data_IF_300035589823
#
_entry.id   IF_300035589823
#
_cell.length_a   1.000
_cell.length_b   1.000
_cell.length_c   1.000
_cell.angle_alpha   90.00
_cell.angle_beta   90.00
_cell.angle_gamma   90.00
#
_symmetry.space_group_name_H-M   'P 1'
#
loop_
_entity.id
_entity.type
_entity.pdbx_description
1 polymer ?
#
# COMPACT_ATOMS: atom_id res chain seq x y z
N UNK A 1 17.63 27.43 3.09
CA UNK A 1 16.99 26.15 3.05
C UNK A 1 17.44 24.95 3.92
N UNK A 2 16.60 24.29 4.23
CA UNK A 2 15.87 22.67 5.34
C UNK A 2 17.14 21.47 4.29
N UNK A 3 17.64 21.33 4.96
CA UNK A 3 18.05 19.48 4.26
C UNK A 3 16.95 18.78 5.06
N UNK A 4 16.34 17.96 3.96
CA UNK A 4 15.80 16.79 4.07
C UNK A 4 16.07 15.19 4.14
N UNK A 5 15.97 14.80 5.36
CA UNK A 5 16.90 13.36 4.93
C UNK A 5 15.90 12.52 4.01
N UNK A 6 16.68 12.31 3.04
CA UNK A 6 16.89 11.69 1.48
C UNK A 6 17.62 10.16 2.02
N UNK A 7 17.01 9.71 0.82
CA UNK A 7 17.32 8.09 0.60
C UNK A 7 17.31 7.21 -0.61
N UNK A 8 17.82 6.84 -1.29
CA UNK A 8 17.28 5.72 -2.71
C UNK A 8 17.14 4.68 -2.11
N UNK A 9 16.15 3.69 -2.20
CA UNK A 9 15.84 2.46 -1.61
C UNK A 9 14.99 1.70 -2.98
N UNK A 10 15.23 0.83 -3.94
CA UNK A 10 14.85 -0.30 -5.03
C UNK A 10 14.76 1.32 -5.67
N UNK A 11 13.73 1.48 -6.52
CA UNK A 11 13.29 2.10 -7.81
C UNK A 11 12.73 3.79 -7.19
N UNK A 12 12.76 3.89 -5.75
CA UNK A 12 12.28 5.13 -5.23
C UNK A 12 13.44 5.97 -4.64
N UNK A 13 12.97 7.13 -4.65
CA UNK A 13 13.59 7.96 -3.66
C UNK A 13 12.47 8.90 -2.54
N UNK A 14 12.91 8.20 -1.39
CA UNK A 14 12.44 8.29 -0.42
C UNK A 14 12.51 9.64 0.77
N UNK A 15 12.25 10.76 1.00
CA UNK A 15 12.51 12.03 1.48
C UNK A 15 11.54 12.03 2.81
N UNK A 16 12.10 12.13 3.95
CA UNK A 16 11.09 12.30 5.25
C UNK A 16 11.17 13.99 5.82
N UNK A 17 9.68 14.28 6.25
CA UNK A 17 9.64 15.69 6.30
C UNK A 17 10.19 15.75 8.20
N UNK A 18 10.25 14.50 8.78
CA UNK A 18 10.28 14.63 9.91
C UNK A 18 11.79 13.96 10.06
N UNK A 19 12.52 14.61 11.31
CA UNK A 19 14.00 13.68 11.24
C UNK A 19 13.74 12.76 12.43
N UNK A 20 12.78 12.96 13.12
CA UNK A 20 12.87 11.72 14.14
C UNK A 20 11.17 10.41 13.30
N UNK A 21 11.28 10.50 12.04
CA UNK A 21 10.27 9.55 11.66
C UNK A 21 10.93 8.11 12.21
N UNK A 22 9.81 6.98 11.48
CA UNK A 22 10.95 5.49 11.67
C UNK A 22 11.61 5.78 10.56
N UNK A 23 12.71 5.06 11.02
CA UNK A 23 13.73 4.83 10.21
C UNK A 23 12.66 3.63 8.65
N UNK A 24 13.65 4.18 7.47
CA UNK A 24 13.19 3.52 6.35
C UNK A 24 13.83 2.42 6.42
N UNK A 25 14.36 1.46 7.03
CA UNK A 25 15.09 0.20 6.93
C UNK A 25 13.92 -0.56 7.73
N UNK A 26 13.34 0.00 8.90
CA UNK A 26 12.33 -0.08 9.70
C UNK A 26 10.50 -0.60 8.69
N UNK A 27 10.59 0.72 7.82
CA UNK A 27 9.51 0.75 7.37
C UNK A 27 9.08 -0.20 6.20
N UNK A 28 10.43 -0.33 5.43
CA UNK A 28 10.64 -1.42 4.67
C UNK A 28 11.51 -2.78 4.51
N UNK A 29 11.25 -3.33 5.94
CA UNK A 29 11.66 -4.81 6.72
C UNK A 29 11.52 -5.74 5.90
N UNK A 30 10.08 -5.57 5.46
CA UNK A 30 9.12 -7.01 4.87
C UNK A 30 9.22 -6.93 3.64
N UNK A 31 10.08 -6.36 3.17
CA UNK A 31 10.66 -6.04 1.62
C UNK A 31 12.02 -6.37 1.47
N UNK A 32 12.80 -6.25 2.41
CA UNK A 32 14.11 -6.62 2.02
C UNK A 32 14.28 -7.51 2.66
N UNK A 33 13.56 -8.35 3.57
CA UNK A 33 13.29 -9.77 4.21
C UNK A 33 13.12 -10.57 2.86
N UNK A 34 12.15 -10.10 2.24
CA UNK A 34 11.88 -10.91 1.06
C UNK A 34 12.76 -11.45 -0.16
N UNK A 35 13.17 -12.63 0.05
CA UNK A 35 13.82 -13.07 -1.37
C UNK A 35 13.24 -12.97 -2.13
N UNK A 36 14.21 -12.96 -3.86
CA UNK A 36 14.03 -12.61 -4.82
C UNK A 36 13.23 -12.18 -5.54
N UNK A 37 13.17 -11.00 -4.65
CA UNK A 37 12.27 -9.39 -5.71
C UNK A 37 13.67 -8.92 -5.87
N UNK A 38 12.59 -8.10 -7.38
CA UNK A 38 13.93 -7.35 -7.83
C UNK A 38 14.43 -5.86 -7.48
N UNK A 39 13.96 -5.88 -5.75
CA UNK A 39 13.69 -4.22 -5.30
C UNK A 39 15.10 -3.76 -5.48
N UNK A 40 16.30 -4.38 -5.16
CA UNK A 40 17.23 -3.91 -4.87
C UNK A 40 18.31 -4.00 -6.70
N UNK A 41 17.77 -4.23 -7.85
CA UNK A 41 18.10 -3.73 -8.77
C UNK A 41 17.57 -2.39 -9.43
N UNK A 42 16.82 -2.07 -9.16
CA UNK A 42 16.78 -0.70 -9.24
C UNK A 42 15.78 -0.45 -10.84
N UNK A 43 14.77 -1.67 -10.53
CA UNK A 43 13.89 -1.69 -12.13
C UNK A 43 13.67 -0.42 -12.60
N UNK A 44 13.61 -0.67 -14.28
CA UNK A 44 13.10 0.47 -14.78
C UNK A 44 11.78 1.54 -14.31
N UNK A 45 11.45 2.76 -14.30
CA UNK A 45 9.88 2.52 -14.76
C UNK A 45 9.21 2.70 -15.69
N UNK A 46 7.88 1.88 -16.21
CA UNK A 46 7.90 1.84 -17.46
C UNK A 46 6.38 3.01 -17.72
N UNK A 47 5.55 2.29 -16.72
CA UNK A 47 3.97 3.71 -16.87
C UNK A 47 3.81 4.20 -15.36
N UNK A 48 3.34 5.50 -15.74
CA UNK A 48 2.35 5.94 -14.64
C UNK A 48 1.11 6.56 -14.68
N UNK A 49 0.41 6.71 -14.13
CA UNK A 49 -1.01 6.79 -14.18
C UNK A 49 -1.73 7.23 -12.61
N UNK A 50 -2.34 8.43 -12.34
CA UNK A 50 -3.22 8.95 -11.43
C UNK A 50 -4.79 8.29 -11.73
N UNK A 51 -5.27 8.50 -11.10
CA UNK A 51 -7.19 7.99 -10.99
C UNK A 51 -7.61 9.08 -9.21
N UNK A 52 -8.30 10.06 -9.62
CA UNK A 52 -9.10 10.40 -8.58
C UNK A 52 -10.58 9.24 -8.27
N UNK A 53 -10.66 8.92 -6.25
CA UNK A 53 -11.52 8.34 -6.39
C UNK A 53 -12.28 8.97 -5.13
N UNK A 54 -13.43 8.56 -5.47
CA UNK A 54 -14.82 9.31 -4.45
C UNK A 54 -14.82 8.68 -3.43
N UNK A 55 -13.52 8.28 -1.98
CA UNK A 55 -13.46 7.73 -1.20
C UNK A 55 -11.95 8.24 -0.25
N UNK A 56 -12.51 7.47 0.89
CA UNK A 56 -11.25 8.03 2.14
C UNK A 56 -10.10 7.16 1.38
N UNK A 57 -9.54 7.53 1.74
CA UNK A 57 -7.95 6.91 1.46
C UNK A 57 -7.73 5.44 2.07
N UNK A 58 -8.04 5.37 2.87
CA UNK A 58 -7.85 4.09 4.11
C UNK A 58 -9.09 3.59 4.28
N UNK A 59 -10.24 3.62 3.29
CA UNK A 59 -10.98 2.77 2.58
C UNK A 59 -10.76 1.83 1.39
N UNK A 60 -9.75 2.65 0.81
CA UNK A 60 -9.16 1.96 -0.65
C UNK A 60 -7.56 1.50 -0.10
N UNK A 61 -7.20 1.71 0.89
CA UNK A 61 -5.72 1.10 1.06
C UNK A 61 -6.75 -0.31 2.07
N UNK A 62 -7.49 -0.37 2.73
CA UNK A 62 -8.29 -1.47 3.29
C UNK A 62 -8.68 -2.60 2.56
N UNK A 63 -8.94 -1.90 1.08
CA UNK A 63 -9.53 -2.81 0.16
C UNK A 63 -8.27 -3.67 -0.67
N UNK A 64 -7.19 -2.92 -0.64
CA UNK A 64 -6.46 -4.02 -0.75
C UNK A 64 -5.28 -4.49 -0.17
N UNK A 65 -5.71 -4.78 1.34
CA UNK A 65 -5.47 -5.48 2.03
C UNK A 65 -6.37 -6.51 2.63
N UNK A 66 -7.84 -6.28 1.88
CA UNK A 66 -8.85 -7.54 2.10
C UNK A 66 -8.64 -8.57 0.90
N UNK A 67 -8.29 -10.03 1.36
CA UNK A 67 -7.61 -10.60 0.12
C UNK A 67 -8.33 -11.83 -0.30
N UNK A 68 -9.73 -11.87 0.71
CA UNK A 68 -10.68 -12.83 0.53
C UNK A 68 -12.05 -12.60 -0.67
N UNK A 69 -11.95 -10.80 -0.56
CA UNK A 69 -12.53 -10.19 -1.62
C UNK A 69 -12.29 -10.29 -3.24
N UNK A 70 -11.07 -10.78 -3.48
CA UNK A 70 -10.63 -10.76 -4.58
C UNK A 70 -11.23 -12.33 -5.68
N UNK A 71 -11.58 -13.31 -5.27
CA UNK A 71 -12.61 -14.42 -5.88
C UNK A 71 -13.56 -13.91 -6.48
N UNK A 72 -14.10 -13.11 -5.53
CA UNK A 72 -15.57 -12.54 -5.63
C UNK A 72 -15.60 -11.35 -6.45
N UNK A 73 -14.95 -10.30 -6.23
CA UNK A 73 -14.73 -9.06 -7.28
C UNK A 73 -13.70 -9.31 -8.46
N UNK A 74 -13.09 -10.10 -8.22
CA UNK A 74 -12.22 -10.24 -9.35
C UNK A 74 -12.04 -11.47 -10.34
N UNK A 75 -13.14 -12.08 -10.61
CA UNK A 75 -13.03 -13.68 -11.01
C UNK A 75 -12.84 -13.94 -12.15
N UNK A 76 -12.34 -13.00 -13.48
CA UNK A 76 -11.68 -13.14 -14.78
C UNK A 76 -10.58 -11.90 -14.81
N UNK A 77 -10.32 -11.46 -13.75
CA UNK A 77 -8.78 -10.28 -13.56
C UNK A 77 -7.80 -11.07 -12.35
N UNK A 78 -7.70 -10.37 -11.53
CA UNK A 78 -6.49 -10.40 -10.48
C UNK A 78 -6.97 -11.69 -9.87
N UNK A 79 -8.29 -12.63 -9.41
CA UNK A 79 -7.92 -13.64 -9.26
C UNK A 79 -7.27 -14.81 -10.16
N UNK A 80 -6.85 -14.75 -11.26
CA UNK A 80 -6.10 -15.34 -11.99
C UNK A 80 -4.75 -15.18 -11.85
N UNK A 81 -4.30 -14.39 -11.67
CA UNK A 81 -2.65 -13.94 -11.19
C UNK A 81 -2.49 -14.76 -9.49
N UNK A 82 -3.69 -15.10 -8.50
CA UNK A 82 -3.20 -15.84 -7.53
C UNK A 82 -4.00 -16.85 -7.12
N UNK A 83 -3.28 -17.85 -6.84
CA UNK A 83 -4.36 -19.14 -6.19
C UNK A 83 -5.21 -18.95 -5.48
N UNK A 84 -5.71 -20.27 -4.97
CA UNK A 84 -6.62 -20.10 -4.09
C UNK A 84 -6.19 -19.80 -2.71
N UNK A 85 -7.43 -19.08 -2.35
CA UNK A 85 -7.42 -18.68 -0.89
C UNK A 85 -6.64 -19.58 0.62
N UNK A 86 -6.91 -21.06 0.40
CA UNK A 86 -6.84 -21.70 1.29
C UNK A 86 -4.79 -21.88 1.12
N UNK A 87 -4.39 -21.58 -0.01
CA UNK A 87 -2.91 -21.62 -0.40
C UNK A 87 -2.16 -20.30 0.03
N UNK A 88 -2.70 -19.08 0.48
CA UNK A 88 -2.35 -17.74 1.21
C UNK A 88 -1.82 -17.79 2.44
N UNK A 89 -0.71 -17.11 2.11
CA UNK A 89 0.52 -16.81 3.25
C UNK A 89 0.88 -15.76 3.77
N UNK A 90 0.50 -15.28 5.01
CA UNK A 90 0.39 -14.00 5.64
C UNK A 90 1.96 -14.29 6.17
N UNK A 91 2.66 -12.82 5.98
CA UNK A 91 3.41 -12.68 7.14
C UNK A 91 3.79 -10.73 7.05
N UNK A 92 4.11 -10.41 8.59
CA UNK A 92 4.51 -9.41 8.92
C UNK A 92 5.50 -9.03 9.59
N UNK A 93 5.76 -7.81 8.77
CA UNK A 93 6.97 -7.08 9.70
C UNK A 93 6.08 -5.96 10.91
N UNK A 94 7.19 -5.31 11.71
CA UNK A 94 6.46 -4.52 12.42
C UNK A 94 5.66 -2.89 11.86
N UNK A 95 5.81 -2.98 10.28
CA UNK A 95 5.74 -1.18 10.10
C UNK A 95 4.92 -2.15 8.39
N UNK A 96 4.84 -3.24 8.48
CA UNK A 96 4.15 -3.91 6.90
C UNK A 96 3.71 -5.35 6.72
N UNK A 97 3.01 -5.51 6.14
CA UNK A 97 2.64 -7.13 5.55
C UNK A 97 2.65 -7.32 4.38
N UNK A 98 2.46 -8.95 4.27
CA UNK A 98 3.13 -9.25 2.87
C UNK A 98 1.77 -10.64 2.73
N UNK A 99 1.23 -10.62 1.83
CA UNK A 99 0.60 -11.76 1.20
C UNK A 99 1.53 -12.57 0.20
N UNK A 100 1.97 -13.68 0.13
CA UNK A 100 2.25 -14.36 -0.84
C UNK A 100 1.08 -15.73 -1.29
N UNK A 101 0.87 -15.61 -2.40
CA UNK A 101 0.36 -16.48 -3.41
C UNK A 101 0.71 -17.55 -4.29
N UNK A 102 0.32 -18.59 -4.63
CA UNK A 102 1.16 -19.29 -5.72
C UNK A 102 0.41 -18.60 -6.94
N UNK A 103 1.46 -18.45 -7.57
CA UNK A 103 0.94 -17.66 -9.43
C UNK A 103 0.83 -19.22 -10.13
N UNK A 104 -0.42 -18.90 -11.23
CA UNK A 104 -0.07 -20.21 -12.68
C UNK A 104 0.35 -20.39 -12.69
N UNK A 105 1.35 -19.44 -13.53
CA UNK A 105 3.16 -19.57 -14.21
C UNK A 105 4.02 -20.17 -13.77
N UNK A 106 3.40 -20.55 -11.93
CA UNK A 106 4.76 -20.94 -11.52
C UNK A 106 5.39 -19.36 -10.79
N UNK A 107 6.04 -20.20 -9.37
CA UNK A 107 6.32 -19.18 -8.63
C UNK A 107 5.69 -18.64 -8.02
N UNK A 108 5.53 -17.04 -7.15
CA UNK A 108 4.75 -16.80 -6.21
C UNK A 108 4.36 -15.18 -6.56
N UNK A 109 3.50 -14.89 -6.72
CA UNK A 109 2.60 -13.41 -6.55
C UNK A 109 2.76 -12.84 -4.94
N UNK A 110 3.22 -11.50 -5.09
CA UNK A 110 3.57 -11.18 -3.72
C UNK A 110 2.86 -9.64 -3.22
N UNK A 111 2.26 -9.77 -2.47
CA UNK A 111 1.57 -8.39 -2.26
C UNK A 111 1.87 -7.30 -1.21
N UNK A 112 2.32 -6.48 -0.88
CA UNK A 112 3.28 -5.96 0.41
C UNK A 112 1.65 -4.81 0.07
N UNK A 113 1.57 -4.80 2.03
CA UNK A 113 1.08 -3.21 2.43
C UNK A 113 1.65 -2.58 2.97
N UNK A 114 2.35 -1.44 2.74
CA UNK A 114 3.36 -0.48 2.98
C UNK A 114 2.61 0.39 4.07
N UNK A 115 3.30 0.95 5.05
CA UNK A 115 2.23 2.31 5.64
C UNK A 115 3.16 3.39 4.77
N UNK A 116 2.02 4.70 4.89
CA UNK A 116 1.27 5.00 5.43
C UNK A 116 -0.01 4.41 4.78
N UNK A 117 0.23 4.38 2.70
CA UNK A 117 -1.07 4.02 1.88
C UNK A 117 -0.31 3.46 0.74
N UNK A 118 0.52 2.55 0.64
CA UNK A 118 1.04 1.92 -0.64
C UNK A 118 0.83 0.60 -0.48
N UNK A 119 0.95 -0.02 -1.57
CA UNK A 119 -0.21 -1.52 -2.04
C UNK A 119 1.51 -1.44 -2.96
N UNK A 120 2.46 -2.69 -2.80
CA UNK A 120 3.53 -3.61 -3.62
C UNK A 120 2.89 -4.58 -4.09
N UNK A 121 3.10 -4.47 -5.53
CA UNK A 121 2.84 -6.03 -6.17
C UNK A 121 3.88 -6.52 -7.02
N UNK A 122 4.09 -7.62 -6.92
CA UNK A 122 5.36 -8.06 -7.30
C UNK A 122 5.02 -9.22 -7.85
N UNK A 123 4.91 -9.24 -9.59
CA UNK A 123 5.06 -11.23 -10.12
C UNK A 123 6.59 -11.80 -10.20
N UNK A 124 6.46 -13.13 -10.33
CA UNK A 124 7.08 -14.29 -10.21
C UNK A 124 8.35 -13.62 -11.60
N UNK A 125 7.75 -13.14 -12.38
CA UNK A 125 9.04 -12.61 -13.64
C UNK A 125 9.88 -11.28 -13.25
N UNK A 126 9.67 -10.64 -11.71
CA UNK A 126 10.42 -9.55 -11.25
C UNK A 126 9.47 -7.95 -11.78
N UNK A 127 8.52 -8.07 -12.73
CA UNK A 127 7.04 -6.93 -12.85
C UNK A 127 6.86 -6.22 -11.45
N UNK A 128 6.72 -5.07 -11.20
CA UNK A 128 6.82 -4.69 -10.10
C UNK A 128 5.36 -3.40 -10.35
N UNK A 129 4.71 -3.32 -10.09
CA UNK A 129 3.13 -2.43 -9.40
C UNK A 129 3.35 -1.64 -8.39
N UNK A 130 3.38 -0.56 -7.64
CA UNK A 130 3.66 0.50 -6.70
C UNK A 130 1.96 1.05 -7.31
N UNK A 131 1.02 0.95 -5.76
CA UNK A 131 -0.19 1.48 -5.93
C UNK A 131 -0.21 2.33 -4.70
N UNK A 132 -1.03 3.57 -4.99
CA UNK A 132 -0.46 4.36 -3.64
C UNK A 132 -1.57 5.18 -3.43
N UNK A 133 -2.66 5.53 -2.37
CA UNK A 133 -4.21 6.02 -2.24
C UNK A 133 -3.46 7.22 -1.40
N UNK A 134 -3.04 9.00 -2.05
CA UNK A 134 -2.85 9.88 -1.54
C UNK A 134 -4.03 10.40 -1.33
N UNK A 135 -4.06 10.94 0.08
CA UNK A 135 -5.23 11.42 1.02
C UNK A 135 -5.34 13.01 0.12
N UNK A 136 -6.10 13.35 -0.44
CA UNK A 136 -6.74 14.68 -1.01
C UNK A 136 -8.09 15.46 0.50
N UNK A 137 -9.15 14.65 0.47
CA UNK A 137 -10.01 15.45 1.28
C UNK A 137 -10.84 14.27 2.27
N UNK A 138 -11.50 14.14 3.55
CA UNK A 138 -11.98 13.19 3.93
C UNK A 138 -12.82 11.76 3.13
N UNK A 139 -13.80 12.25 1.59
CA UNK A 139 -14.20 11.45 1.05
C UNK A 139 -13.71 11.34 -0.10
N UNK A 140 -12.49 12.04 -0.58
CA UNK A 140 -11.67 11.71 -1.77
C UNK A 140 -10.41 11.91 -1.97
N UNK A 141 -9.39 10.75 -2.34
CA UNK A 141 -8.12 10.61 -2.63
C UNK A 141 -7.82 10.19 -3.72
N UNK A 142 -6.39 10.39 -4.50
CA UNK A 142 -5.71 10.09 -5.71
C UNK A 142 -5.29 8.67 -5.80
N UNK A 143 -5.75 8.06 -6.17
CA UNK A 143 -4.78 6.98 -6.58
C UNK A 143 -3.23 7.04 -7.74
N UNK A 144 -2.69 6.60 -7.37
CA UNK A 144 -1.34 6.55 -7.90
C UNK A 144 -0.91 5.38 -8.15
N UNK A 145 -0.70 4.72 -9.57
CA UNK A 145 -0.43 3.50 -10.22
C UNK A 145 1.38 3.52 -10.70
N UNK A 146 2.03 3.01 -10.25
CA UNK A 146 3.32 3.52 -11.08
C UNK A 146 3.75 1.48 -11.45
N UNK A 147 4.63 1.38 -12.66
CA UNK A 147 4.73 0.61 -12.81
C UNK A 147 6.29 -0.13 -13.50
N UNK A 148 7.22 -0.91 -12.89
CA UNK A 148 8.21 -1.31 -12.99
C UNK A 148 8.59 -2.61 -13.43
N UNK A 149 9.40 -2.60 -14.24
CA UNK A 149 10.41 -4.30 -14.99
C UNK A 149 11.74 -4.49 -14.60
N UNK A 150 12.17 -5.04 -14.43
CA UNK A 150 13.63 -5.44 -13.72
C UNK A 150 14.72 -5.55 -15.40
N UNK A 151 14.53 -5.37 -16.51
CA UNK A 151 15.02 -4.85 -17.77
C UNK A 151 14.46 -4.28 -19.07
N UNK A 152 15.33 -3.20 -19.62
CA UNK A 152 14.71 -2.19 -20.47
C UNK A 152 14.16 -3.33 -21.54
N UNK A 153 14.11 -4.47 -21.45
CA UNK A 153 13.42 -5.15 -22.87
C UNK A 153 11.71 -5.22 -23.10
N UNK A 154 11.26 -4.34 -22.07
CA UNK A 154 9.92 -4.48 -22.02
C UNK A 154 9.13 -3.47 -23.03
N UNK A 155 9.40 -4.04 -24.45
CA UNK A 155 8.44 -2.98 -25.10
C UNK A 155 7.27 -2.24 -24.73
N UNK A 156 7.38 -0.68 -25.11
CA UNK A 156 5.69 -0.08 -25.18
C UNK A 156 4.51 -0.81 -24.88
N UNK A 157 4.18 -1.78 -26.28
CA UNK A 157 3.17 -2.53 -26.59
C UNK A 157 2.81 -3.45 -25.13
N UNK A 158 3.72 -3.89 -24.65
CA UNK A 158 3.38 -5.00 -23.49
C UNK A 158 3.12 -4.51 -22.48
N UNK A 159 4.14 -3.21 -22.24
CA UNK A 159 3.96 -2.35 -20.66
C UNK A 159 2.13 -1.68 -20.59
N UNK A 160 2.06 -1.40 -21.76
CA UNK A 160 0.24 -0.58 -22.24
C UNK A 160 -0.14 -1.80 -22.35
N UNK A 161 -0.45 -3.16 -22.57
CA UNK A 161 -1.23 -3.84 -22.33
C UNK A 161 -1.38 -4.36 -20.58
N UNK A 162 -0.18 -3.77 -20.25
CA UNK A 162 -0.09 -4.87 -18.73
C UNK A 162 -0.54 -3.43 -17.97
N UNK A 163 -0.79 -2.30 -18.20
CA UNK A 163 -1.20 -0.81 -18.12
C UNK A 163 -2.68 -1.09 -17.79
N UNK A 164 -3.68 -1.46 -18.97
CA UNK A 164 -4.71 -1.78 -19.18
C UNK A 164 -5.47 -3.23 -18.15
N UNK A 165 -4.64 -4.16 -18.12
CA UNK A 165 -5.20 -5.49 -17.56
C UNK A 165 -5.07 -4.59 -15.75
N UNK A 166 -4.24 -4.11 -15.38
CA UNK A 166 -4.40 -3.43 -14.33
C UNK A 166 -5.68 -2.74 -13.69
N UNK A 167 -5.78 -1.70 -14.71
CA UNK A 167 -6.69 -0.50 -14.90
C UNK A 167 -7.85 -1.36 -14.52
N UNK A 168 -7.97 -2.68 -15.69
CA UNK A 168 -9.06 -3.01 -15.65
C UNK A 168 -9.99 -3.70 -14.32
N UNK A 169 -9.19 -4.19 -13.27
CA UNK A 169 -9.79 -4.61 -11.91
C UNK A 169 -9.20 -3.89 -10.95
N UNK A 170 -8.48 -2.37 -11.18
CA UNK A 170 -8.93 -1.28 -10.04
C UNK A 170 -10.03 -0.49 -10.63
N UNK A 171 -10.72 -0.75 -11.87
CA UNK A 171 -11.76 -0.21 -11.87
C UNK A 171 -13.26 -0.93 -11.53
N UNK A 172 -12.98 -2.42 -11.04
CA UNK A 172 -13.48 -3.11 -10.10
C UNK A 172 -13.71 -2.33 -8.74
N UNK A 173 -12.33 -2.12 -8.44
CA UNK A 173 -12.19 -2.27 -7.06
C UNK A 173 -12.68 -0.30 -6.92
N UNK A 174 -12.63 0.28 -7.72
CA UNK A 174 -13.14 1.61 -7.20
C UNK A 174 -15.12 1.94 -7.06
N UNK A 175 -15.80 0.87 -8.00
CA UNK A 175 -16.73 0.92 -7.77
C UNK A 175 -17.18 0.09 -6.35
N UNK A 176 -16.36 -0.63 -6.06
CA UNK A 176 -16.31 -1.03 -4.51
C UNK A 176 -16.28 -0.26 -3.23
N UNK A 177 -14.84 0.67 -3.46
CA UNK A 177 -14.75 1.74 -2.35
C UNK A 177 -15.24 2.64 -2.46
N UNK A 178 -15.90 3.29 -3.58
CA UNK A 178 -16.59 4.55 -4.08
C UNK A 178 -18.20 3.80 -3.26
N UNK A 179 -18.73 2.87 -2.97
CA UNK A 179 -19.89 2.18 -2.67
C UNK A 179 -19.59 2.43 -1.22
N UNK A 180 -19.18 1.54 -0.36
CA UNK A 180 -18.32 1.84 1.00
C UNK A 180 -18.23 2.54 1.07
N UNK A 181 -17.38 3.71 0.76
CA UNK A 181 -17.74 5.39 1.38
C UNK A 181 -19.20 5.55 2.00
N UNK A 182 -19.82 5.49 0.76
CA UNK A 182 -21.64 5.38 1.06
C UNK A 182 -22.25 5.54 2.44
N UNK A 183 -21.49 4.07 2.26
CA UNK A 183 -21.86 2.92 3.85
C UNK A 183 -20.98 4.10 5.25
N UNK A 184 -20.30 4.42 5.20
CA UNK A 184 -19.45 4.99 5.85
C UNK A 184 -19.81 6.70 6.20
N UNK A 185 -20.23 7.35 5.55
CA UNK A 185 -20.99 8.35 5.61
C UNK A 185 -22.49 8.91 6.65
N UNK A 186 -22.93 7.62 6.77
CA UNK A 186 -23.91 7.40 8.06
C UNK A 186 -23.10 6.99 9.37
N UNK A 187 -24.08 6.66 10.66
CA UNK A 187 -23.64 6.20 11.52
C UNK A 187 -23.10 4.38 11.64
N UNK A 188 -21.63 3.89 10.91
CA UNK A 188 -21.32 2.86 10.42
C UNK A 188 -20.41 2.50 12.20
N UNK A 189 -21.07 0.73 12.12
CA UNK A 189 -20.63 0.12 13.17
C UNK A 189 -20.07 -1.53 12.76
N UNK A 190 -18.74 -0.98 12.19
CA UNK A 190 -18.21 -2.38 11.47
C UNK A 190 -18.58 -3.36 12.71
N UNK A 191 -18.90 -4.97 11.97
CA UNK A 191 -18.90 -6.49 12.51
C UNK A 191 -17.64 -6.27 13.07
N UNK A 192 -17.42 -7.70 14.04
CA UNK A 192 -16.09 -8.27 14.28
C UNK A 192 -15.50 -9.24 12.55
N UNK A 193 -14.08 -8.37 13.01
CA UNK A 193 -13.16 -8.88 11.72
C UNK A 193 -13.04 -10.24 11.69
N UNK A 194 -13.13 -10.55 10.28
CA UNK A 194 -12.75 -12.39 9.85
C UNK A 194 -11.54 -12.13 9.96
N UNK A 195 -10.85 -13.51 9.73
CA UNK A 195 -9.53 -14.19 10.18
C UNK A 195 -8.43 -13.60 8.85
N UNK A 196 -9.38 -13.27 7.83
CA UNK A 196 -8.80 -13.62 6.77
C UNK A 196 -8.45 -11.17 5.93
N UNK A 197 -9.23 -10.41 7.42
CA UNK A 197 -8.66 -9.27 7.36
C UNK A 197 -7.64 -9.03 8.45
N UNK A 198 -6.48 -9.87 8.82
CA UNK A 198 -5.28 -9.92 9.86
C UNK A 198 -4.34 -8.65 9.30
N UNK A 199 -4.42 -8.68 8.35
CA UNK A 199 -3.09 -7.11 7.61
C UNK A 199 -4.48 -5.77 7.64
N UNK A 200 -5.69 -5.57 7.65
CA UNK A 200 -6.19 -4.38 7.30
C UNK A 200 -6.21 -4.15 9.55
N UNK A 201 -6.47 -5.28 10.06
CA UNK A 201 -6.02 -4.91 11.60
C UNK A 201 -4.65 -4.67 12.20
N UNK A 202 -3.38 -5.06 11.54
CA UNK A 202 -2.29 -5.25 11.51
C UNK A 202 -1.84 -3.43 11.17
N UNK A 203 -2.83 -3.06 9.90
CA UNK A 203 -2.18 -1.70 9.48
C UNK A 203 -2.78 -0.47 10.10
N UNK A 204 -3.94 -0.66 10.67
CA UNK A 204 -5.02 0.11 11.50
C UNK A 204 -4.27 0.31 13.02
N UNK A 205 -3.48 -1.13 13.25
CA UNK A 205 -2.33 -1.01 14.51
C UNK A 205 -1.61 -0.44 14.62
N UNK A 206 -0.87 0.04 13.54
CA UNK A 206 0.43 1.00 13.15
C UNK A 206 -0.11 2.43 13.62
N UNK A 207 -1.02 2.97 12.43
CA UNK A 207 -1.85 3.79 12.33
C UNK A 207 -2.01 4.34 13.72
N UNK A 208 -3.39 3.53 14.67
CA UNK A 208 -3.56 4.15 15.64
C UNK A 208 -2.21 4.46 16.24
N UNK A 209 -1.36 3.54 16.75
CA UNK A 209 -0.10 3.70 17.44
C UNK A 209 0.82 5.25 17.07
N UNK A 210 0.89 5.44 15.56
CA UNK A 210 1.56 6.48 15.71
C UNK A 210 0.68 7.86 15.27
N UNK A 211 -0.52 7.70 15.38
CA UNK A 211 -1.51 8.87 15.63
C UNK A 211 -1.12 9.21 17.44
N UNK A 212 -1.38 8.83 18.44
CA UNK A 212 -1.55 8.64 19.88
C UNK A 212 -0.01 9.10 19.84
N UNK A 213 1.39 8.81 19.39
CA UNK A 213 2.62 9.29 19.59
C UNK A 213 2.89 10.49 19.12
N UNK A 214 2.09 11.05 17.36
CA UNK A 214 1.88 12.45 17.57
C UNK A 214 1.43 13.04 18.35
N UNK A 215 -0.30 12.76 19.01
CA UNK A 215 -0.80 13.73 19.68
C UNK A 215 0.20 13.85 20.90
N UNK A 216 0.66 12.86 21.83
CA UNK A 216 1.64 13.22 22.79
C UNK A 216 2.86 13.83 22.88
N UNK A 217 3.45 13.69 21.51
CA UNK A 217 4.48 15.22 21.27
C UNK A 217 3.71 16.45 20.92
N UNK A 218 2.53 16.38 21.11
CA UNK A 218 2.20 18.06 20.77
C UNK A 218 1.75 18.23 22.12
N UNK A 219 1.31 17.18 23.18
CA UNK A 219 0.74 17.58 24.55
C UNK A 219 2.29 18.44 25.37
N UNK A 220 3.26 17.12 25.04
CA UNK A 220 4.55 17.73 25.64
C UNK A 220 5.24 19.40 24.69
N UNK A 221 5.09 19.43 23.70
CA UNK A 221 5.95 20.57 23.04
C UNK A 221 4.53 22.15 23.67
N UNK A 222 3.11 21.67 23.85
CA UNK A 222 2.46 22.89 23.89
C UNK A 222 2.73 22.98 26.17
N UNK A 223 3.31 21.93 26.34
CA UNK A 223 3.72 21.85 28.21
C UNK A 223 4.60 22.71 28.15
N UNK A 224 5.59 22.62 27.36
CA UNK A 224 7.08 23.34 27.68
C UNK A 224 6.98 25.03 26.87
N UNK A 225 6.14 25.37 25.78
CA UNK A 225 5.85 26.41 25.71
C UNK A 225 4.91 27.51 26.59
N UNK A 226 4.38 26.57 27.43
CA UNK A 226 3.39 26.89 28.51
C UNK A 226 4.67 27.31 29.91
N UNK A 227 5.62 26.65 30.04
CA UNK A 227 6.66 26.43 31.48
C UNK A 227 7.43 27.68 30.73
N UNK A 228 7.64 28.57 29.42
CA UNK A 228 8.79 28.95 28.52
C UNK A 228 8.55 30.13 29.06
N UNK A 229 6.75 30.49 28.94
CA UNK A 229 6.20 31.95 29.31
C UNK A 229 5.74 32.04 31.10
N UNK A 230 6.06 31.48 32.17
CA UNK A 230 6.56 31.46 33.42
C UNK A 230 7.72 31.75 33.93
N UNK A 231 8.25 32.71 33.40
CA UNK A 231 9.57 33.26 34.13
C UNK A 231 9.53 34.69 33.94
#
# INVERSE_FOLDING_TARGET
LHELPCRLDGPLIWVSLNAQAISLDEQLAIVHDTSNIPWSAAPIQLRQVQRSLACNWKIAHDNTLDDYHVAIAHPKTLHREQGPVRQYVHRFSRYGTLLETPHPDGGRFLTFGLPPWSHLLVWPDGRIALLEFLPNLPSCCTMQLRLFAPTETVDNAAADAWLEQLLTFLEEDRVLVESAQLGYDDTFNPGPPHRLEQRILHWQSIYRSQLSTAAGNKLERNHDAISALRI
#
